data_IF_357297975767
#
_entry.id   IF_357297975767
#
_cell.length_a   1.000
_cell.length_b   1.000
_cell.length_c   1.000
_cell.angle_alpha   90.00
_cell.angle_beta   90.00
_cell.angle_gamma   90.00
#
_symmetry.space_group_name_H-M   'P 1'
#
loop_
_entity.id
_entity.type
_entity.pdbx_description
1 polymer ?
#
# COMPACT_ATOMS: atom_id res chain seq x y z
N UNK A 1 -0.59 4.12 -15.16
CA UNK A 1 -0.45 4.55 -13.78
C UNK A 1 0.42 6.26 -13.69
N UNK A 2 -0.33 6.88 -13.08
CA UNK A 2 -0.01 8.18 -12.79
C UNK A 2 0.44 8.85 -11.36
N UNK A 3 1.19 9.17 -10.88
CA UNK A 3 1.42 9.52 -9.74
C UNK A 3 0.76 10.88 -9.14
N UNK A 4 -0.01 10.60 -7.92
CA UNK A 4 -0.71 11.57 -7.16
C UNK A 4 -0.06 12.18 -6.80
N UNK A 5 -0.56 13.76 -6.74
CA UNK A 5 -0.17 15.22 -6.13
C UNK A 5 -0.47 14.83 -4.62
N UNK A 6 0.43 15.54 -3.48
CA UNK A 6 -0.29 15.62 -2.56
C UNK A 6 -1.16 16.29 -2.03
N UNK A 7 -2.06 17.45 -3.13
CA UNK A 7 -3.08 17.97 -2.76
C UNK A 7 -4.23 16.96 -3.32
N UNK A 8 -4.23 16.34 -3.71
CA UNK A 8 -4.91 15.20 -4.69
C UNK A 8 -5.42 13.88 -3.07
N UNK A 9 -5.25 13.87 -1.76
CA UNK A 9 -5.48 12.92 -1.30
C UNK A 9 -5.37 13.48 -0.02
N UNK A 10 -5.15 13.14 0.85
CA UNK A 10 -4.93 13.40 3.03
C UNK A 10 -4.22 12.01 3.43
N UNK A 11 -3.29 12.35 4.26
CA UNK A 11 -2.71 10.93 5.03
C UNK A 11 -3.52 11.07 6.59
N UNK A 12 -4.25 10.35 7.14
CA UNK A 12 -4.76 10.20 8.62
C UNK A 12 -4.60 8.95 9.10
N UNK A 13 -5.13 8.82 10.17
CA UNK A 13 -4.75 7.60 10.82
C UNK A 13 -6.34 6.66 11.48
N UNK A 14 -6.23 5.92 11.84
CA UNK A 14 -7.47 5.23 11.82
C UNK A 14 -8.06 5.91 13.31
N UNK A 15 -9.27 5.60 13.49
CA UNK A 15 -9.55 5.69 14.71
C UNK A 15 -9.86 4.59 15.78
N UNK A 16 -10.02 4.60 16.92
CA UNK A 16 -10.00 4.16 18.28
C UNK A 16 -11.54 2.98 17.81
N UNK A 17 -12.32 3.40 17.24
CA UNK A 17 -13.79 2.54 16.90
C UNK A 17 -12.89 1.71 15.19
N UNK A 18 -12.46 1.98 14.58
CA UNK A 18 -11.31 1.70 13.11
C UNK A 18 -10.76 0.18 13.73
N UNK A 19 -9.81 0.92 14.69
CA UNK A 19 -8.73 0.02 15.02
C UNK A 19 -9.22 -1.17 16.10
N UNK A 20 -10.45 -1.26 17.03
CA UNK A 20 -11.32 -2.08 17.45
C UNK A 20 -11.70 -3.05 16.91
N UNK A 21 -12.41 -2.11 15.51
CA UNK A 21 -13.10 -3.05 14.38
C UNK A 21 -12.24 -4.46 13.68
N UNK A 22 -10.50 -3.94 13.48
CA UNK A 22 -9.91 -4.75 12.93
C UNK A 22 -9.03 -5.13 14.13
N UNK A 23 -9.31 -5.32 15.46
CA UNK A 23 -8.66 -6.13 16.49
C UNK A 23 -7.34 -5.57 16.66
N UNK A 24 -6.78 -4.44 15.95
CA UNK A 24 -5.13 -4.05 16.11
C UNK A 24 -5.50 -3.03 16.97
N UNK A 25 -3.99 -3.06 18.13
CA UNK A 25 -3.38 -2.21 19.00
C UNK A 25 -3.01 -0.63 18.69
N UNK A 26 -2.65 -0.64 17.07
CA UNK A 26 -2.04 0.50 17.21
C UNK A 26 -3.13 0.59 15.88
N UNK A 27 -3.07 2.01 15.33
CA UNK A 27 -3.79 2.65 14.14
C UNK A 27 -3.00 2.50 13.06
N UNK A 28 -3.41 2.18 11.97
CA UNK A 28 -3.08 1.76 10.37
C UNK A 28 -3.20 3.42 9.98
N UNK A 29 -2.20 3.68 9.07
CA UNK A 29 -2.38 5.00 8.19
C UNK A 29 -3.56 4.76 7.35
N UNK A 30 -4.19 5.76 6.86
CA UNK A 30 -5.46 5.85 6.29
C UNK A 30 -5.09 6.86 4.85
N UNK A 31 -5.38 6.92 3.91
CA UNK A 31 -5.42 7.27 3.06
C UNK A 31 -6.60 7.28 2.51
N UNK A 32 -6.87 9.12 2.14
CA UNK A 32 -8.21 9.36 2.09
C UNK A 32 -8.47 9.78 0.66
N UNK A 33 -8.70 9.33 -0.36
CA UNK A 33 -8.98 9.67 -2.44
C UNK A 33 -10.49 9.79 -2.12
N UNK A 34 -10.68 10.36 -3.26
CA UNK A 34 -12.24 10.43 -3.92
C UNK A 34 -13.42 10.06 -2.70
N UNK A 35 -13.14 10.84 -1.88
CA UNK A 35 -14.05 11.17 -0.35
C UNK A 35 -14.45 9.06 0.01
N UNK A 36 -13.38 8.88 -0.54
CA UNK A 36 -13.05 6.56 0.28
C UNK A 36 -12.00 6.67 1.26
N UNK A 37 -11.94 6.18 2.45
CA UNK A 37 -10.71 5.99 3.35
C UNK A 37 -10.50 4.73 3.20
N UNK A 38 -9.29 4.70 3.57
CA UNK A 38 -8.26 3.28 2.45
C UNK A 38 -7.25 3.15 4.07
N UNK A 39 -7.74 1.85 4.91
CA UNK A 39 -6.87 1.75 6.12
C UNK A 39 -5.93 1.07 5.06
N UNK A 40 -4.46 1.03 5.29
CA UNK A 40 -3.24 0.69 4.60
C UNK A 40 -2.26 0.15 5.46
N UNK A 41 -2.24 -1.42 5.32
CA UNK A 41 -0.74 -2.34 5.87
C UNK A 41 0.25 -1.09 6.16
N UNK A 42 0.81 0.02 5.97
CA UNK A 42 1.97 0.67 5.98
C UNK A 42 2.39 0.86 7.20
N UNK A 43 3.31 0.71 8.02
CA UNK A 43 3.62 1.84 8.98
C UNK A 43 3.79 3.19 9.14
N UNK A 44 3.92 3.41 10.31
CA UNK A 44 4.43 5.16 9.73
C UNK A 44 5.44 5.61 9.72
N UNK A 45 6.05 4.92 9.65
CA UNK A 45 7.83 5.07 9.68
C UNK A 45 8.04 4.87 7.53
N UNK A 46 6.92 4.23 7.06
CA UNK A 46 7.03 3.68 5.72
C UNK A 46 6.99 5.11 4.86
N UNK A 47 7.75 5.07 3.93
CA UNK A 47 7.51 5.98 2.56
C UNK A 47 6.61 4.93 1.75
N UNK A 48 5.42 6.28 1.59
CA UNK A 48 4.69 6.19 1.10
C UNK A 48 4.32 7.05 -0.56
N UNK A 49 4.20 6.46 -1.56
CA UNK A 49 4.03 6.62 -2.99
C UNK A 49 2.76 6.39 -3.51
N UNK A 50 1.64 7.01 -4.08
CA UNK A 50 0.77 7.18 -4.12
C UNK A 50 0.15 7.11 -5.64
N UNK A 51 -0.67 6.17 -6.20
CA UNK A 51 -1.15 6.09 -8.01
C UNK A 51 -2.12 6.19 -8.51
N UNK A 52 -2.37 6.61 -9.06
CA UNK A 52 -4.05 6.53 -10.12
C UNK A 52 -3.99 5.70 -11.79
N UNK A 53 -4.87 4.58 -11.71
CA UNK A 53 -4.65 3.92 -13.05
C UNK A 53 -6.07 3.03 -13.34
N UNK A 54 -6.82 3.16 -13.98
CA UNK A 54 -8.53 2.54 -14.36
C UNK A 54 -9.37 3.21 -13.52
N UNK A 55 -8.69 4.28 -12.55
CA UNK A 55 -10.05 4.17 -11.38
C UNK A 55 -9.62 3.97 -10.04
N UNK A 56 -8.56 2.76 -10.16
CA UNK A 56 -8.07 2.27 -8.88
C UNK A 56 -6.55 2.89 -8.10
N UNK A 57 -6.74 3.44 -6.91
CA UNK A 57 -5.98 3.75 -6.11
C UNK A 57 -4.52 2.72 -6.09
N UNK A 58 -3.13 2.88 -6.16
CA UNK A 58 -2.24 1.91 -5.74
C UNK A 58 -1.37 2.99 -4.55
N UNK A 59 -1.31 2.47 -3.79
CA UNK A 59 -0.41 2.72 -2.59
C UNK A 59 0.84 1.55 -2.54
N UNK A 60 2.11 2.55 -2.70
CA UNK A 60 3.35 1.77 -3.22
C UNK A 60 3.82 1.89 -1.06
N UNK A 61 4.25 1.24 -0.39
CA UNK A 61 4.69 1.13 0.73
C UNK A 61 6.18 1.12 1.15
N UNK A 62 7.03 1.44 0.77
CA UNK A 62 8.45 1.18 1.38
C UNK A 62 9.21 1.61 2.51
N UNK A 63 9.96 0.67 2.83
CA UNK A 63 11.40 0.70 4.18
C UNK A 63 12.79 0.47 3.47
N UNK A 64 13.39 1.03 2.96
CA UNK A 64 14.68 0.31 2.63
C UNK A 64 15.75 0.48 3.80
N UNK A 65 15.16 0.68 4.95
CA UNK A 65 16.14 0.29 6.08
C UNK A 65 15.63 -0.78 6.82
N UNK A 66 14.09 -1.36 6.47
CA UNK A 66 13.82 -2.78 6.89
C UNK A 66 14.35 -4.00 5.57
N UNK A 67 14.62 -3.23 4.29
CA UNK A 67 14.15 -4.30 3.73
C UNK A 67 13.03 -4.84 2.75
N UNK A 68 11.93 -4.20 2.82
CA UNK A 68 10.84 -4.20 2.22
C UNK A 68 10.04 -3.71 1.45
N UNK A 69 9.14 -3.69 0.68
CA UNK A 69 7.95 -3.11 -0.06
C UNK A 69 6.53 -4.15 -0.07
N UNK A 70 5.74 -2.94 -0.34
CA UNK A 70 4.36 -3.87 -0.35
C UNK A 70 3.66 -2.68 -1.32
N UNK A 71 2.53 -3.02 -2.15
CA UNK A 71 1.61 -2.46 -2.79
C UNK A 71 0.46 -2.83 -2.72
N UNK A 72 -0.74 -2.37 -2.14
CA UNK A 72 -2.18 -2.15 -1.85
C UNK A 72 -2.74 -1.54 -3.24
N UNK A 73 -3.75 -2.21 -3.60
CA UNK A 73 -4.75 -1.38 -4.78
C UNK A 73 -5.94 -1.79 -4.24
N UNK A 74 -6.93 -0.28 -4.75
CA UNK A 74 -7.64 0.37 -4.29
C UNK A 74 -8.74 0.29 -5.01
N UNK A 75 -10.24 -0.12 -4.98
CA UNK A 75 -11.53 0.58 -6.21
C UNK A 75 -12.74 0.35 -5.16
N UNK A 76 -13.54 1.18 -5.55
CA UNK A 76 -14.57 1.80 -4.87
C UNK A 76 -14.58 1.58 -2.98
N UNK A 77 -13.66 1.81 -2.53
CA UNK A 77 -13.64 1.94 -1.34
C UNK A 77 -13.18 0.80 -0.94
N UNK A 78 -12.89 -0.68 -1.66
CA UNK A 78 -12.44 -1.98 -1.36
C UNK A 78 -11.11 -2.43 -1.57
N UNK A 79 -10.07 -3.09 -0.74
CA UNK A 79 -9.06 -3.35 -1.42
C UNK A 79 -8.96 -4.47 -2.49
N UNK A 80 -8.46 -4.55 -3.44
CA UNK A 80 -8.85 -5.75 -4.59
C UNK A 80 -7.65 -6.44 -4.84
N UNK A 81 -6.23 -5.98 -4.38
CA UNK A 81 -5.13 -6.23 -4.25
C UNK A 81 -4.50 -5.77 -2.94
N UNK A 82 -3.25 -6.97 -3.26
CA UNK A 82 -2.19 -6.72 -2.23
C UNK A 82 -0.97 -7.79 -2.99
N UNK A 83 0.26 -6.80 -2.93
CA UNK A 83 1.59 -7.73 -2.59
C UNK A 83 2.80 -7.49 -1.74
N UNK A 84 3.70 -7.94 -1.63
CA UNK A 84 4.62 -7.36 -0.56
C UNK A 84 5.61 -8.13 -0.65
N UNK A 85 6.74 -7.99 -0.32
CA UNK A 85 8.25 -8.78 -0.29
C UNK A 85 9.01 -8.15 0.60
N UNK A 86 9.96 -8.96 1.48
CA UNK A 86 11.16 -8.81 2.16
C UNK A 86 12.00 -8.69 2.20
N UNK A 87 12.15 -10.50 1.21
CA UNK A 87 13.36 -11.11 0.66
C UNK A 87 14.32 -10.24 0.49
N UNK A 88 15.41 -10.20 1.06
CA UNK A 88 16.41 -9.24 0.98
C UNK A 88 16.85 -8.70 -0.96
N UNK A 89 17.22 -9.71 -2.08
CA UNK A 89 17.26 -9.63 -3.22
C UNK A 89 16.14 -8.94 -4.13
N UNK A 90 15.04 -9.24 -3.85
CA UNK A 90 13.77 -9.24 -4.55
C UNK A 90 13.40 -7.62 -3.97
N UNK A 91 13.53 -7.22 -2.39
CA UNK A 91 13.14 -6.11 -1.95
C UNK A 91 14.55 -4.63 -2.32
N UNK A 92 15.31 -4.94 -2.18
CA UNK A 92 16.57 -4.59 -2.67
C UNK A 92 16.64 -4.19 -4.20
N UNK A 93 15.95 -4.87 -5.40
CA UNK A 93 15.60 -4.84 -6.24
C UNK A 93 14.43 -4.23 -6.45
N UNK A 94 13.97 -3.88 -5.83
CA UNK A 94 11.80 -3.23 -5.78
C UNK A 94 12.78 -1.68 -5.29
N UNK A 95 13.20 -1.41 -4.44
CA UNK A 95 13.73 -0.30 -3.59
C UNK A 95 14.74 0.15 -4.24
N UNK A 96 15.35 -0.09 -5.05
CA UNK A 96 16.28 0.56 -6.36
C UNK A 96 15.71 1.15 -7.83
N UNK A 97 14.11 0.79 -7.62
CA UNK A 97 12.84 1.52 -8.95
C UNK A 97 12.98 2.77 -8.31
N UNK A 98 12.44 3.60 -9.35
CA UNK A 98 11.83 4.69 -9.20
C UNK A 98 10.51 4.28 -8.59
N UNK A 99 9.97 4.89 -7.78
CA UNK A 99 8.70 4.49 -6.96
C UNK A 99 7.22 3.56 -8.29
N UNK A 100 7.66 4.86 -9.40
CA UNK A 100 6.16 3.93 -10.52
C UNK A 100 6.75 3.20 -11.31
N UNK A 101 8.21 2.59 -11.22
CA UNK A 101 8.65 1.14 -11.83
C UNK A 101 8.29 0.10 -10.81
N UNK A 102 8.24 0.25 -9.57
CA UNK A 102 8.35 -0.37 -8.15
C UNK A 102 7.03 -0.71 -8.24
N UNK A 103 5.72 0.09 -7.76
CA UNK A 103 4.78 0.01 -7.93
C UNK A 103 4.11 -1.12 -9.49
N UNK A 104 4.51 -0.28 -10.79
CA UNK A 104 4.11 -1.07 -11.75
C UNK A 104 4.99 -2.59 -12.11
N UNK A 105 6.00 -2.96 -10.83
CA UNK A 105 6.52 -4.27 -11.05
C UNK A 105 5.84 -5.35 -9.83
N UNK A 106 5.76 -4.78 -8.77
CA UNK A 106 4.31 -5.21 -7.57
C UNK A 106 3.23 -5.49 -8.25
N UNK A 107 2.49 -4.68 -9.02
CA UNK A 107 0.94 -4.94 -9.37
C UNK A 107 1.53 -6.11 -10.76
N UNK A 108 2.66 -6.18 -11.51
CA UNK A 108 2.60 -7.42 -12.15
C UNK A 108 3.03 -8.97 -11.49
N UNK A 109 3.11 -8.52 -10.29
CA UNK A 109 3.38 -9.90 -9.61
C UNK A 109 2.00 -10.13 -8.75
N UNK A 110 1.34 -8.88 -8.30
CA UNK A 110 -0.10 -9.40 -8.18
C UNK A 110 -1.03 -10.19 -9.19
N UNK A 111 -0.74 -9.44 -10.21
CA UNK A 111 -1.59 -10.45 -11.67
C UNK A 111 -0.98 -11.95 -11.89
N UNK A 112 0.98 -11.91 -12.07
CA UNK A 112 1.13 -13.01 -11.84
C UNK A 112 0.81 -14.43 -11.05
N UNK A 113 0.77 -14.01 -9.47
CA UNK A 113 0.54 -14.86 -8.43
C UNK A 113 -0.88 -15.24 -8.84
N UNK A 114 -2.09 -14.85 -8.92
CA UNK A 114 -3.58 -15.07 -8.45
C UNK A 114 -3.87 -14.58 -7.35
N UNK A 115 -3.45 -13.61 -6.20
CA UNK A 115 -4.16 -13.42 -5.47
C UNK A 115 -4.30 -14.17 -4.26
N UNK A 116 -2.83 -14.88 -3.56
CA UNK A 116 -2.71 -14.89 -2.32
C UNK A 116 -2.64 -13.96 -1.17
N UNK A 117 -3.51 -13.78 -0.84
CA UNK A 117 -3.61 -12.75 0.40
C UNK A 117 -2.71 -13.40 1.19
N UNK A 118 -1.21 -12.53 1.42
CA UNK A 118 -0.51 -13.16 2.77
C UNK A 118 -1.41 -12.16 3.54
N UNK A 119 -2.07 -12.91 4.63
CA UNK A 119 -2.70 -12.08 6.08
C UNK A 119 -1.72 -12.48 7.33
N UNK A 120 -1.19 -10.77 7.58
CA UNK A 120 -0.78 -10.69 8.52
C UNK A 120 -1.80 -10.46 9.81
N UNK A 121 -1.55 -11.86 10.28
CA UNK A 121 -2.03 -12.16 11.61
C UNK A 121 -1.06 -11.27 12.80
N UNK A 122 -1.86 -9.91 13.14
CA UNK A 122 -1.21 -9.26 13.72
C UNK A 122 -1.69 -9.69 15.58
#
# INVERSE_FOLDING_TARGET
>A
MRTLKPFEYQLDRETWEEQRAAGRYNPATVVIWRGHRYAIGAGTGDDLDLFEEGGALYVLARRDSLGYAGLEVFRDGERIADTFTDYEEQAEYINGLSAIYAAKRLANWCDAEGGEAYGYDY
#
